data_IF_577248497019
#
_entry.id   IF_577248497019
#
_cell.length_a   1.000
_cell.length_b   1.000
_cell.length_c   1.000
_cell.angle_alpha   90.00
_cell.angle_beta   90.00
_cell.angle_gamma   90.00
#
_symmetry.space_group_name_H-M   'P 1'
#
loop_
_entity.id
_entity.type
_entity.pdbx_description
1 polymer ?
#
# COMPACT_ATOMS: atom_id res chain seq x y z
N UNK A 1 6.75 -12.32 1.33
CA UNK A 1 7.57 -10.63 1.31
C UNK A 1 8.05 -11.12 3.51
N UNK A 2 9.41 -10.61 3.82
CA UNK A 2 9.85 -11.26 5.64
C UNK A 2 9.56 -9.76 5.82
N UNK A 3 9.27 -9.11 6.32
CA UNK A 3 8.95 -7.87 6.76
C UNK A 3 7.75 -7.48 7.58
N UNK A 4 8.05 -7.19 9.13
CA UNK A 4 7.43 -6.89 10.03
C UNK A 4 6.42 -6.10 10.16
N UNK A 5 6.34 -5.36 9.26
CA UNK A 5 5.05 -4.22 8.77
C UNK A 5 4.50 -5.00 7.33
N UNK A 6 4.44 -5.94 7.11
CA UNK A 6 3.90 -6.98 5.95
C UNK A 6 3.11 -8.21 6.49
N UNK A 7 2.22 -8.44 5.73
CA UNK A 7 1.79 -9.65 6.63
C UNK A 7 2.18 -10.75 6.04
N UNK A 8 2.83 -11.81 7.16
CA UNK A 8 3.47 -13.19 6.63
C UNK A 8 2.85 -14.43 6.31
N UNK A 9 3.23 -15.46 5.66
CA UNK A 9 2.87 -16.54 5.61
C UNK A 9 3.18 -17.60 6.58
N UNK A 10 2.36 -18.29 7.53
CA UNK A 10 3.05 -19.16 8.66
C UNK A 10 2.42 -20.55 7.46
N UNK A 11 1.52 -20.71 6.73
CA UNK A 11 1.35 -21.45 6.31
C UNK A 11 0.45 -21.33 4.71
N UNK A 12 0.19 -22.74 4.03
CA UNK A 12 -0.38 -22.86 3.10
C UNK A 12 -0.71 -24.15 2.87
N UNK A 13 -1.88 -24.87 2.91
CA UNK A 13 -2.46 -25.80 2.71
C UNK A 13 -3.48 -26.44 1.35
N UNK A 14 -4.01 -27.40 0.81
CA UNK A 14 -4.84 -27.66 0.23
C UNK A 14 -5.18 -29.48 0.65
N UNK A 15 -6.33 -29.54 0.77
CA UNK A 15 -7.00 -30.78 1.37
C UNK A 15 -7.10 -31.77 0.22
N UNK A 16 -6.54 -30.96 -1.21
CA UNK A 16 -6.90 -31.30 -3.06
C UNK A 16 -5.73 -32.46 -3.28
N UNK A 17 -5.43 -33.42 -3.65
CA UNK A 17 -4.94 -34.70 -4.15
C UNK A 17 -3.75 -34.25 -5.36
N UNK A 18 -4.06 -33.57 -6.06
CA UNK A 18 -3.14 -32.71 -7.05
C UNK A 18 -4.16 -31.93 -7.98
N UNK A 19 -3.10 -31.01 -8.96
CA UNK A 19 -3.38 -29.33 -9.64
C UNK A 19 -4.44 -29.81 -10.25
N UNK A 20 -5.06 -30.47 -11.02
CA UNK A 20 -6.56 -31.00 -11.84
C UNK A 20 -7.38 -30.46 -11.00
N UNK A 21 -7.77 -31.27 -9.97
CA UNK A 21 -8.40 -31.18 -8.65
C UNK A 21 -8.30 -29.95 -7.78
N UNK A 22 -7.46 -28.99 -7.95
CA UNK A 22 -7.60 -28.07 -6.82
C UNK A 22 -8.56 -27.18 -6.99
N UNK A 23 -9.44 -26.53 -6.25
CA UNK A 23 -10.31 -25.75 -5.81
C UNK A 23 -9.98 -25.22 -4.47
N UNK A 24 -9.47 -25.36 -3.67
CA UNK A 24 -9.90 -24.79 -2.54
C UNK A 24 -8.04 -24.90 -2.02
N UNK A 25 -7.71 -23.67 -1.66
CA UNK A 25 -6.57 -23.44 -1.08
C UNK A 25 -6.41 -22.60 0.16
N UNK A 26 -5.71 -22.73 1.67
CA UNK A 26 -5.80 -22.05 2.72
C UNK A 26 -4.78 -21.43 3.18
N UNK A 27 -4.74 -20.17 3.22
CA UNK A 27 -3.95 -19.65 4.01
C UNK A 27 -3.68 -18.96 5.08
N UNK A 28 -2.62 -19.56 6.03
CA UNK A 28 -2.37 -19.21 7.65
C UNK A 28 -1.47 -18.30 7.47
N UNK A 29 -2.02 -17.08 8.26
CA UNK A 29 -0.72 -15.90 8.97
C UNK A 29 -1.23 -15.71 10.70
N UNK A 30 -0.55 -14.67 10.91
CA UNK A 30 -0.83 -14.04 12.16
C UNK A 30 -1.78 -14.01 12.44
N UNK A 31 -2.75 -14.01 13.47
CA UNK A 31 -3.71 -13.35 13.59
C UNK A 31 -4.04 -11.96 14.24
N UNK A 32 -3.81 -11.29 13.16
CA UNK A 32 -3.63 -9.31 13.58
C UNK A 32 -5.45 -9.15 14.52
N UNK A 33 -5.51 -8.04 15.27
CA UNK A 33 -6.47 -8.12 16.55
C UNK A 33 -7.83 -7.24 15.59
N UNK A 34 -7.66 -6.15 14.87
CA UNK A 34 -8.48 -5.65 14.34
C UNK A 34 -7.78 -4.55 13.08
N UNK A 35 -8.23 -4.51 11.79
CA UNK A 35 -8.47 -3.29 10.67
C UNK A 35 -8.44 -2.00 10.76
N UNK A 36 -7.77 -1.19 10.70
CA UNK A 36 -7.76 0.44 11.14
C UNK A 36 -8.97 0.96 10.56
N UNK A 37 -9.60 0.38 9.51
CA UNK A 37 -11.17 1.39 9.37
C UNK A 37 -11.81 0.96 10.37
N UNK A 38 -12.00 -0.50 11.05
CA UNK A 38 -12.74 -0.55 12.11
C UNK A 38 -12.34 0.34 13.68
N UNK A 39 -10.95 0.41 13.67
CA UNK A 39 -10.23 0.76 15.05
C UNK A 39 -10.74 2.64 15.08
N UNK A 40 -10.74 3.00 13.61
CA UNK A 40 -11.14 4.52 13.30
C UNK A 40 -12.52 5.22 13.56
N UNK A 41 -13.47 4.63 13.53
CA UNK A 41 -14.41 4.21 13.94
C UNK A 41 -15.61 4.07 15.54
N UNK A 42 -14.47 3.62 16.26
CA UNK A 42 -14.22 3.07 17.55
C UNK A 42 -14.04 4.85 18.54
N UNK A 43 -12.37 4.67 17.90
CA UNK A 43 -11.58 5.87 18.94
C UNK A 43 -10.97 6.64 18.10
N UNK A 44 -10.38 7.96 18.69
CA UNK A 44 -9.90 8.94 17.97
C UNK A 44 -8.00 8.62 18.48
N UNK A 45 -7.68 8.45 17.51
CA UNK A 45 -6.04 8.13 17.92
C UNK A 45 -5.20 9.45 18.28
N UNK A 46 -4.36 9.65 19.20
CA UNK A 46 -3.80 10.13 19.43
C UNK A 46 -2.39 11.22 18.43
N UNK A 47 -1.79 11.71 18.90
CA UNK A 47 -1.38 11.93 17.79
C UNK A 47 0.69 10.99 17.81
N UNK A 48 1.02 10.71 19.06
CA UNK A 48 1.49 9.25 19.22
C UNK A 48 1.50 8.40 18.31
N UNK A 49 -0.01 7.77 18.55
CA UNK A 49 -0.37 6.69 17.88
C UNK A 49 -0.38 6.58 16.54
N UNK A 50 -0.98 7.81 15.79
CA UNK A 50 -0.85 8.09 14.01
C UNK A 50 0.82 8.28 13.96
N UNK A 51 1.49 9.18 14.51
CA UNK A 51 3.09 8.97 14.03
C UNK A 51 3.13 7.95 13.99
N UNK A 52 3.23 6.80 15.10
CA UNK A 52 4.11 5.34 14.81
C UNK A 52 2.97 4.47 13.86
N UNK A 53 1.53 4.51 13.85
CA UNK A 53 1.11 4.23 12.67
C UNK A 53 1.70 4.67 11.49
N UNK A 54 1.78 5.70 11.01
CA UNK A 54 1.82 6.29 10.06
C UNK A 54 3.75 6.10 9.33
N UNK A 55 4.35 5.63 10.64
CA UNK A 55 5.94 5.23 10.63
C UNK A 55 6.07 4.00 10.15
N UNK A 56 5.21 3.06 10.64
CA UNK A 56 5.11 1.80 10.36
C UNK A 56 4.29 0.93 8.76
N UNK A 57 3.68 2.09 8.43
CA UNK A 57 3.13 1.94 7.18
C UNK A 57 4.10 2.68 5.96
N UNK A 58 5.07 3.82 6.24
CA UNK A 58 5.73 3.89 5.35
C UNK A 58 7.40 2.88 5.24
N UNK A 59 7.48 2.73 6.12
CA UNK A 59 8.70 1.56 7.15
C UNK A 59 8.19 0.33 5.58
N UNK A 60 6.62 -0.55 5.39
CA UNK A 60 6.29 -1.55 4.43
C UNK A 60 6.10 -1.21 3.30
N UNK A 61 5.63 0.17 3.08
CA UNK A 61 5.72 0.71 1.45
C UNK A 61 7.27 1.03 1.40
N UNK A 62 8.38 1.51 2.33
CA UNK A 62 9.73 1.53 1.23
C UNK A 62 10.50 0.09 1.22
N UNK A 63 10.19 -1.10 1.81
CA UNK A 63 10.04 -2.41 1.59
C UNK A 63 9.57 -2.95 0.43
N UNK A 64 8.50 -3.14 0.37
CA UNK A 64 7.42 -3.22 -1.08
C UNK A 64 7.56 -2.37 -2.21
N UNK A 65 7.88 -1.20 -2.23
CA UNK A 65 8.68 -0.25 -3.48
C UNK A 65 9.92 -0.50 -3.99
N UNK A 66 10.85 -0.70 -2.88
CA UNK A 66 12.27 -1.87 -2.92
C UNK A 66 12.19 -2.55 -4.32
N UNK A 67 11.38 -3.85 -3.74
CA UNK A 67 10.99 -4.59 -4.37
C UNK A 67 9.84 -4.73 -5.51
N UNK A 68 10.12 -3.42 -5.96
CA UNK A 68 9.68 -3.03 -7.53
C UNK A 68 7.92 -3.25 -7.69
N UNK A 69 7.36 -3.64 -6.27
CA UNK A 69 6.31 -3.56 -6.72
C UNK A 69 5.33 -2.65 -5.96
N UNK A 70 4.25 -1.79 -6.33
CA UNK A 70 2.63 -1.04 -6.09
C UNK A 70 1.92 -2.07 -5.41
N UNK A 71 1.58 -1.37 -4.02
CA UNK A 71 0.15 -2.12 -3.73
C UNK A 71 -1.10 -2.38 -4.69
N UNK A 72 -1.35 -0.76 -4.50
CA UNK A 72 -2.72 -0.51 -5.40
C UNK A 72 -4.08 -0.26 -5.10
N UNK A 73 -4.22 -1.50 -3.61
CA UNK A 73 -5.30 -1.22 -3.18
C UNK A 73 -5.20 -0.75 -1.45
N UNK A 74 -4.34 0.40 -1.47
CA UNK A 74 -3.66 0.76 0.41
C UNK A 74 -4.70 1.87 1.11
N UNK A 75 -5.90 1.71 2.19
CA UNK A 75 -6.84 1.41 2.31
C UNK A 75 -6.86 1.15 4.29
N UNK A 76 -7.54 1.72 5.39
CA UNK A 76 -8.15 1.25 6.13
C UNK A 76 -8.11 -0.12 6.66
N UNK A 77 -9.13 -0.76 5.68
CA UNK A 77 -9.08 -1.74 5.79
C UNK A 77 -8.08 -3.26 5.49
N UNK A 78 -7.35 -2.54 4.78
CA UNK A 78 -5.95 -3.70 4.23
C UNK A 78 -5.05 -3.20 5.37
N UNK A 79 -5.13 -2.55 6.32
CA UNK A 79 -4.38 -2.18 7.28
C UNK A 79 -4.84 -2.57 8.69
N UNK A 80 -3.48 -4.26 8.75
CA UNK A 80 -4.07 -4.71 10.34
C UNK A 80 -3.46 -4.40 11.56
N UNK A 81 -4.01 -4.02 12.52
CA UNK A 81 -3.37 -3.59 13.71
C UNK A 81 -3.50 -4.49 15.13
N UNK A 82 -2.74 -4.94 15.86
CA UNK A 82 -2.90 -5.73 16.81
C UNK A 82 -3.13 -4.57 18.30
N UNK A 83 -3.24 -4.90 19.65
CA UNK A 83 -3.51 -4.11 20.99
C UNK A 83 -2.01 -3.89 21.26
N UNK A 84 -0.99 -4.13 20.54
CA UNK A 84 0.31 -3.67 20.87
C UNK A 84 0.82 -2.46 19.79
N UNK A 85 -0.29 -2.27 19.09
CA UNK A 85 0.46 -0.76 17.87
C UNK A 85 0.69 -1.23 17.06
N UNK A 86 1.45 -2.71 16.62
CA UNK A 86 1.83 -3.19 15.82
C UNK A 86 1.24 -3.59 14.34
N UNK A 87 1.63 -3.16 13.65
CA UNK A 87 0.92 -2.80 11.79
C UNK A 87 1.63 -3.85 11.23
N UNK A 88 0.45 -4.49 10.22
CA UNK A 88 0.39 -5.46 8.61
C UNK A 88 -0.50 -4.83 7.35
N UNK A 89 0.60 -4.37 6.74
CA UNK A 89 0.03 -4.10 5.12
C UNK A 89 -0.11 -5.60 4.94
N UNK A 90 -2.09 -5.64 4.40
CA UNK A 90 -2.45 -7.07 4.33
C UNK A 90 -3.37 -6.79 2.72
N UNK A 91 -3.34 -7.93 1.94
CA UNK A 91 -4.29 -7.42 0.62
C UNK A 91 -3.81 -6.98 -0.78
N UNK A 92 -2.45 -8.07 -1.05
CA UNK A 92 -1.69 -7.91 -2.09
C UNK A 92 -2.15 -8.51 -3.45
N UNK A 93 -3.76 -8.77 -3.51
CA UNK A 93 -4.36 -9.15 -4.65
C UNK A 93 -4.95 -8.48 -5.76
N UNK A 94 -4.14 -6.99 -5.87
CA UNK A 94 -3.79 -6.07 -6.72
C UNK A 94 -2.94 -5.54 -6.70
N UNK A 95 -1.56 -6.18 -6.52
CA UNK A 95 -0.32 -5.05 -6.40
C UNK A 95 0.29 -5.71 -7.74
N UNK A 96 1.22 -4.85 -8.37
CA UNK A 96 1.68 -5.34 -9.70
C UNK A 96 3.05 -4.71 -9.81
N UNK A 97 3.89 -5.03 -10.60
CA UNK A 97 5.47 -4.43 -10.71
C UNK A 97 5.21 -2.98 -11.47
N UNK A 98 6.07 -2.67 -11.06
CA UNK A 98 5.92 -0.87 -11.36
C UNK A 98 6.56 -0.38 -13.05
N UNK A 99 6.92 -1.41 -14.08
CA UNK A 99 7.06 -1.42 -14.94
C UNK A 99 5.98 -1.86 -15.72
N UNK A 100 5.12 -2.50 -15.35
CA UNK A 100 3.83 -2.90 -16.12
C UNK A 100 3.25 -1.47 -16.23
N UNK A 101 2.79 -1.56 -17.41
CA UNK A 101 1.35 0.23 -17.64
C UNK A 101 0.34 -0.34 -16.96
N UNK A 102 0.54 1.09 -16.13
CA UNK A 102 -0.52 1.40 -14.62
C UNK A 102 -1.66 1.11 -15.71
N UNK A 103 -2.53 0.11 -15.65
CA UNK A 103 -4.02 0.05 -16.23
C UNK A 103 -4.91 0.55 -14.67
N UNK A 104 -5.91 1.68 -15.20
CA UNK A 104 -6.18 2.05 -14.20
C UNK A 104 -7.58 1.79 -13.46
N UNK A 105 -7.43 0.17 -14.14
CA UNK A 105 -9.12 -0.31 -13.45
C UNK A 105 -8.73 -0.70 -11.74
N UNK A 106 -7.82 -0.93 -11.00
CA UNK A 106 -7.80 -1.89 -10.09
C UNK A 106 -7.38 -1.17 -8.49
N UNK A 107 -8.33 -1.33 -7.88
CA UNK A 107 -8.11 -0.24 -6.75
C UNK A 107 -9.16 -0.09 -5.75
N UNK A 108 -9.73 0.17 -4.42
CA UNK A 108 -10.94 0.76 -4.22
C UNK A 108 -11.48 2.28 -3.75
N UNK A 109 -11.88 2.73 -4.65
CA UNK A 109 -11.71 4.44 -4.98
C UNK A 109 -11.75 4.77 -4.09
N UNK A 110 -12.38 5.17 -3.38
CA UNK A 110 -12.19 6.22 -2.58
C UNK A 110 -10.21 6.86 -1.95
N UNK A 111 -9.55 6.10 -1.98
CA UNK A 111 -7.78 5.93 -1.60
C UNK A 111 -6.91 6.19 -3.08
N UNK A 112 -7.85 6.02 -4.03
CA UNK A 112 -7.37 6.21 -5.62
C UNK A 112 -6.25 7.58 -5.13
N UNK A 113 -5.13 7.38 -6.01
CA UNK A 113 -4.25 8.37 -6.25
C UNK A 113 -5.05 9.18 -7.83
N UNK A 114 -5.02 10.90 -7.98
CA UNK A 114 -5.61 11.55 -8.79
C UNK A 114 -5.06 10.62 -10.18
N UNK A 115 -4.05 10.68 -10.25
CA UNK A 115 -3.25 10.38 -11.95
C UNK A 115 -3.80 8.80 -12.50
N UNK A 116 -4.15 8.18 -11.36
CA UNK A 116 -4.65 6.97 -11.68
C UNK A 116 -6.32 7.39 -11.82
N UNK A 117 -7.04 8.03 -11.51
CA UNK A 117 -8.59 8.31 -12.02
C UNK A 117 -8.61 9.48 -13.20
N UNK A 118 -7.35 10.06 -13.60
CA UNK A 118 -7.15 11.02 -14.66
C UNK A 118 -6.85 9.81 -15.66
N UNK A 119 -6.01 8.95 -16.02
CA UNK A 119 -5.99 7.93 -17.22
C UNK A 119 -7.30 6.82 -17.44
N UNK A 120 -8.33 7.46 -17.44
CA UNK A 120 -9.83 7.04 -17.54
C UNK A 120 -10.43 7.73 -18.61
N UNK A 121 -10.62 6.47 -19.57
CA UNK A 121 -11.09 7.05 -20.93
C UNK A 121 -12.75 7.00 -20.42
N UNK A 122 -13.34 6.28 -19.31
CA UNK A 122 -14.50 6.50 -18.97
C UNK A 122 -14.77 7.41 -17.23
N UNK A 123 -14.99 7.99 -16.89
CA UNK A 123 -15.37 8.30 -16.00
C UNK A 123 -16.71 8.16 -15.15
N UNK A 124 -16.58 7.42 -14.28
CA UNK A 124 -18.69 7.73 -13.58
C UNK A 124 -18.57 8.42 -12.69
N UNK A 125 -19.86 8.99 -12.50
CA UNK A 125 -20.15 10.20 -12.03
C UNK A 125 -19.38 9.82 -10.41
N UNK A 126 -19.25 9.02 -9.63
CA UNK A 126 -18.45 8.84 -8.25
C UNK A 126 -16.92 9.29 -8.42
N UNK A 127 -16.07 9.01 -9.73
CA UNK A 127 -14.32 9.05 -10.01
C UNK A 127 -14.78 10.74 -9.88
N UNK A 128 -15.86 11.43 -10.79
CA UNK A 128 -15.92 12.48 -10.89
C UNK A 128 -15.56 13.21 -9.36
N UNK A 129 -16.84 12.96 -8.40
CA UNK A 129 -17.14 13.49 -7.14
C UNK A 129 -15.84 13.22 -6.28
N UNK A 130 -15.14 12.15 -6.58
CA UNK A 130 -13.51 12.41 -5.58
C UNK A 130 -12.75 12.87 -5.90
N UNK A 131 -12.47 12.91 -7.49
CA UNK A 131 -11.43 13.83 -7.69
C UNK A 131 -11.66 15.79 -7.67
N UNK A 132 -13.32 16.06 -7.50
CA UNK A 132 -13.70 16.90 -7.18
C UNK A 132 -13.56 17.25 -5.29
N UNK A 133 -13.88 16.28 -4.77
CA UNK A 133 -13.18 16.56 -3.47
C UNK A 133 -11.41 16.74 -3.04
N UNK A 134 -10.53 15.91 -3.64
CA UNK A 134 -9.26 15.93 -3.50
C UNK A 134 -8.91 18.04 -4.14
N UNK A 135 -9.49 18.07 -5.06
CA UNK A 135 -9.14 19.52 -5.71
C UNK A 135 -9.34 20.77 -5.08
N UNK A 136 -11.04 20.42 -4.40
CA UNK A 136 -11.57 20.93 -3.23
C UNK A 136 -10.83 21.45 -1.97
N UNK A 137 -9.54 20.23 -1.93
CA UNK A 137 -8.31 20.70 -0.79
C UNK A 137 -7.43 20.97 -1.04
N UNK A 138 -7.07 20.55 -2.26
CA UNK A 138 -5.40 20.49 -2.50
C UNK A 138 -5.23 22.06 -3.85
N UNK A 139 -6.59 22.04 -4.53
CA UNK A 139 -6.31 23.35 -5.50
C UNK A 139 -6.59 22.93 -6.52
N UNK A 140 -6.69 23.46 -7.68
CA UNK A 140 -6.99 22.78 -8.80
C UNK A 140 -5.56 22.80 -9.76
N UNK A 141 -5.16 21.93 -10.62
CA UNK A 141 -4.16 21.51 -11.24
C UNK A 141 -3.53 22.91 -12.17
N UNK A 142 -2.04 22.91 -12.21
CA UNK A 142 -1.85 23.72 -13.37
C UNK A 142 -1.48 23.39 -14.58
N UNK A 143 -0.96 24.45 -15.64
CA UNK A 143 -1.39 23.72 -17.23
C UNK A 143 0.29 22.94 -17.08
N UNK A 144 1.63 22.74 -16.39
CA UNK A 144 2.53 21.39 -16.59
C UNK A 144 1.57 20.51 -15.78
N UNK A 145 1.09 20.53 -14.85
CA UNK A 145 0.14 18.79 -14.40
C UNK A 145 -0.70 18.47 -15.46
N UNK A 146 -1.73 19.71 -16.05
CA UNK A 146 -2.57 18.96 -16.96
C UNK A 146 -1.61 18.33 -18.38
N UNK A 147 -0.88 19.12 -19.00
CA UNK A 147 0.11 19.08 -19.94
C UNK A 147 0.95 17.40 -20.12
N UNK A 148 1.07 17.06 -18.87
CA UNK A 148 1.47 15.20 -18.00
C UNK A 148 0.30 14.13 -18.23
N UNK A 149 -1.09 14.96 -18.64
CA UNK A 149 -2.26 13.89 -18.54
C UNK A 149 -2.56 13.80 -20.41
N UNK A 150 -2.63 12.39 -20.36
CA UNK A 150 -2.55 11.69 -21.54
C UNK A 150 -4.28 11.99 -22.44
N UNK A 151 -5.13 11.97 -21.52
CA UNK A 151 -6.51 12.15 -22.08
C UNK A 151 -7.23 13.43 -21.99
N UNK A 152 -7.11 13.75 -23.58
CA UNK A 152 -7.51 15.39 -24.12
C UNK A 152 -8.98 15.53 -23.27
N UNK A 153 -9.85 14.51 -23.10
CA UNK A 153 -11.40 14.44 -22.24
C UNK A 153 -11.00 15.54 -20.84
N UNK A 154 -10.28 14.51 -20.27
CA UNK A 154 -9.62 15.21 -18.75
C UNK A 154 -9.46 15.78 -18.37
N UNK A 155 -7.83 16.91 -19.29
CA UNK A 155 -7.79 18.19 -19.74
C UNK A 155 -8.65 18.88 -19.64
N UNK A 156 -9.50 18.97 -20.77
CA UNK A 156 -10.83 19.67 -20.95
C UNK A 156 -11.73 19.55 -19.89
N UNK A 157 -12.14 18.35 -19.26
CA UNK A 157 -12.83 18.39 -18.32
C UNK A 157 -12.31 19.33 -16.57
N UNK A 158 -11.04 19.24 -16.63
CA UNK A 158 -10.56 19.97 -14.75
C UNK A 158 -10.41 21.40 -15.69
N UNK A 159 -9.97 21.90 -16.95
CA UNK A 159 -10.09 23.22 -17.14
C UNK A 159 -11.60 24.15 -17.36
N UNK A 160 -12.46 23.49 -17.58
CA UNK A 160 -13.85 23.70 -17.09
C UNK A 160 -14.42 23.97 -15.98
N UNK A 161 -13.53 23.51 -14.89
CA UNK A 161 -13.87 23.40 -13.91
C UNK A 161 -13.91 24.55 -13.27
N UNK A 162 -14.20 25.52 -11.92
CA UNK A 162 -14.36 26.73 -11.17
C UNK A 162 -12.88 26.30 -10.34
N UNK A 163 -11.93 27.41 -11.08
CA UNK A 163 -10.46 27.51 -10.01
C UNK A 163 -10.87 27.63 -8.65
N UNK A 164 -10.20 26.69 -7.90
CA UNK A 164 -9.75 26.79 -6.12
C UNK A 164 -8.97 26.92 -5.91
N UNK A 165 -8.51 27.63 -5.13
CA UNK A 165 -6.98 27.91 -4.25
C UNK A 165 -7.23 26.85 -3.13
N UNK A 166 -5.71 26.38 -3.33
CA UNK A 166 -5.49 25.60 -2.19
C UNK A 166 -5.68 25.94 -0.73
N UNK A 167 -6.95 25.01 -0.34
CA UNK A 167 -6.93 25.20 1.24
C UNK A 167 -5.92 25.04 2.45
N UNK A 168 -5.71 25.85 3.59
CA UNK A 168 -4.58 25.74 4.59
C UNK A 168 -5.46 25.12 5.53
N UNK A 169 -4.39 23.90 5.14
CA UNK A 169 -4.51 22.55 5.91
C UNK A 169 -4.50 22.64 7.24
N UNK A 170 -3.78 23.70 8.03
CA UNK A 170 -3.92 23.89 9.68
C UNK A 170 -5.26 24.33 9.77
N UNK A 171 -5.84 24.71 8.82
CA UNK A 171 -7.58 25.24 9.67
C UNK A 171 -7.95 24.00 9.43
N UNK A 172 -7.86 23.06 8.54
CA UNK A 172 -8.86 22.24 8.35
C UNK A 172 -8.64 20.77 9.25
N UNK A 173 -6.91 20.89 9.90
CA UNK A 173 -6.77 19.84 11.37
C UNK A 173 -5.88 20.94 12.24
N UNK A 174 -6.91 21.86 13.17
CA UNK A 174 -6.61 22.49 14.07
C UNK A 174 -5.61 22.05 16.01
N UNK A 175 -6.28 20.70 15.04
CA UNK A 175 -5.55 20.11 16.33
C UNK A 175 -4.34 18.77 16.02
N UNK A 176 -4.04 19.18 14.76
CA UNK A 176 -2.92 18.65 14.20
C UNK A 176 -1.22 19.47 14.31
N UNK A 177 0.02 18.65 14.82
CA UNK A 177 1.26 19.31 14.94
C UNK A 177 1.21 19.91 13.42
N UNK A 178 2.26 21.03 13.66
CA UNK A 178 2.76 21.59 12.51
C UNK A 178 3.07 20.81 11.55
N UNK A 179 4.40 19.79 11.91
CA UNK A 179 5.12 18.55 11.53
C UNK A 179 3.94 17.70 10.69
N UNK A 180 3.13 17.25 11.37
CA UNK A 180 2.05 16.38 10.91
C UNK A 180 1.64 16.93 9.80
N UNK A 181 0.81 18.29 10.04
CA UNK A 181 0.32 18.85 8.63
C UNK A 181 1.48 19.00 7.77
N UNK A 182 2.66 19.57 7.65
CA UNK A 182 3.87 19.26 6.88
C UNK A 182 3.98 18.35 5.86
N UNK A 183 3.83 17.23 6.53
CA UNK A 183 4.15 15.71 5.84
C UNK A 183 2.75 15.63 4.99
N UNK A 184 1.79 15.78 5.81
CA UNK A 184 0.00 15.77 4.79
C UNK A 184 0.24 16.45 3.72
N UNK A 185 0.89 17.98 3.74
CA UNK A 185 0.95 18.52 2.44
C UNK A 185 1.28 18.06 1.51
N UNK A 186 2.61 17.61 1.53
CA UNK A 186 4.17 16.71 0.94
C UNK A 186 2.96 15.55 0.17
N UNK A 187 2.66 14.76 1.03
CA UNK A 187 1.97 13.40 0.45
C UNK A 187 1.33 13.75 -0.47
N UNK A 188 0.00 14.35 -0.15
CA UNK A 188 -1.48 14.96 -0.81
C UNK A 188 -1.05 16.12 -1.59
N UNK A 189 -0.42 15.45 -2.70
CA UNK A 189 -0.04 16.50 -3.94
C UNK A 189 -0.78 16.07 -4.77
N UNK A 190 -1.21 16.73 -5.99
CA UNK A 190 -1.50 16.47 -7.48
C UNK A 190 -0.86 15.39 -8.14
N UNK A 191 0.49 16.22 -8.24
CA UNK A 191 1.75 15.68 -9.20
C UNK A 191 1.99 14.81 -8.16
N UNK A 192 2.38 13.42 -8.94
CA UNK A 192 3.25 12.31 -8.07
C UNK A 192 4.59 12.73 -8.43
N UNK A 193 5.30 13.21 -9.24
CA UNK A 193 6.80 13.67 -9.38
C UNK A 193 6.87 14.67 -7.88
N UNK A 194 5.79 15.20 -7.57
CA UNK A 194 6.18 16.30 -6.64
C UNK A 194 5.97 15.49 -4.95
N UNK A 195 5.65 13.84 -5.12
CA UNK A 195 5.15 13.23 -3.99
C UNK A 195 6.51 13.13 -3.21
N UNK A 196 6.98 12.89 -2.28
CA UNK A 196 7.94 11.77 -1.52
C UNK A 196 8.57 10.65 -2.24
N UNK A 197 8.59 10.02 -1.60
CA UNK A 197 8.48 8.35 -1.84
C UNK A 197 8.74 7.92 -0.24
N UNK A 198 8.57 6.89 0.09
CA UNK A 198 8.02 6.52 1.39
C UNK A 198 9.50 6.33 2.15
N UNK A 199 11.09 6.42 1.69
CA UNK A 199 11.79 7.03 2.09
C UNK A 199 11.84 8.35 2.27
N UNK A 200 11.86 8.54 1.77
CA UNK A 200 12.22 10.22 2.19
C UNK A 200 10.94 11.30 2.90
N UNK A 201 9.71 10.34 3.10
CA UNK A 201 9.00 10.26 3.88
C UNK A 201 8.98 10.35 5.32
N UNK A 202 10.02 9.44 5.46
CA UNK A 202 10.33 8.70 6.81
C UNK A 202 11.35 9.47 7.39
N UNK A 203 12.32 10.28 6.33
CA UNK A 203 13.28 11.02 6.44
C UNK A 203 12.33 12.80 7.44
N UNK A 204 11.01 12.87 7.48
CA UNK A 204 10.61 13.73 7.90
C UNK A 204 10.81 14.22 9.51
N UNK A 205 10.98 15.24 9.74
CA UNK A 205 10.57 15.86 11.18
C UNK A 205 9.12 14.81 11.80
N UNK A 206 8.46 15.16 11.70
CA UNK A 206 7.52 14.55 12.43
C UNK A 206 7.51 12.60 12.69
N UNK A 207 8.28 12.26 11.71
CA UNK A 207 8.63 10.87 11.82
C UNK A 207 10.38 10.62 13.32
N UNK A 208 10.71 11.73 13.32
CA UNK A 208 12.23 11.67 13.71
C UNK A 208 12.57 10.55 14.89
N UNK A 209 11.51 10.91 15.74
CA UNK A 209 11.62 9.69 16.65
C UNK A 209 11.32 7.91 16.48
N UNK A 210 10.73 7.64 15.64
CA UNK A 210 10.77 6.48 15.22
C UNK A 210 11.60 5.91 14.18
N UNK A 211 12.00 7.28 13.50
CA UNK A 211 13.39 7.07 12.31
C UNK A 211 14.87 6.08 12.76
N UNK A 212 14.68 5.22 12.56
CA UNK A 212 16.28 4.42 11.91
C UNK A 212 16.52 3.96 10.88
N UNK A 213 17.90 4.57 10.27
CA UNK A 213 17.87 3.78 9.15
C UNK A 213 18.50 2.52 9.06
N UNK A 214 19.14 1.59 10.26
CA UNK A 214 19.29 0.67 10.62
C UNK A 214 17.74 -0.77 10.87
N UNK A 215 17.20 0.13 11.30
CA UNK A 215 16.02 -1.21 11.07
C UNK A 215 14.95 -0.90 10.35
N UNK A 216 15.35 -0.32 8.97
CA UNK A 216 14.39 0.28 7.63
C UNK A 216 14.75 -0.51 6.32
N UNK A 217 14.84 -2.00 6.24
CA UNK A 217 15.33 -2.67 5.67
C UNK A 217 14.78 -2.67 4.01
N UNK A 218 15.62 -2.80 3.06
CA UNK A 218 14.77 -3.12 1.68
C UNK A 218 14.63 -4.71 0.88
N UNK A 219 14.39 -4.49 -0.16
CA UNK A 219 13.97 -5.77 -0.62
C UNK A 219 14.52 -6.25 -1.95
N UNK A 220 15.07 -7.04 -2.24
CA UNK A 220 15.45 -7.50 -3.74
C UNK A 220 13.82 -7.15 -4.92
N UNK A 221 14.42 -6.62 -5.89
CA UNK A 221 13.27 -6.96 -6.80
C UNK A 221 12.74 -8.20 -6.71
N UNK A 222 11.35 -8.15 -6.96
CA UNK A 222 10.50 -9.56 -6.98
C UNK A 222 10.30 -9.70 -8.73
N UNK A 223 11.13 -10.70 -8.84
CA UNK A 223 10.85 -11.23 -10.09
C UNK A 223 9.38 -11.99 -10.44
N UNK A 224 8.55 -10.93 -10.73
CA UNK A 224 7.08 -11.65 -10.92
C UNK A 224 6.85 -12.20 -12.37
N UNK A 225 7.30 -13.26 -12.56
CA UNK A 225 7.60 -13.39 -14.66
C UNK A 225 5.94 -13.19 -14.68
N UNK A 226 5.86 -12.56 -16.08
CA UNK A 226 4.33 -12.51 -17.08
C UNK A 226 4.13 -13.44 -17.11
N UNK A 227 3.95 -14.36 -16.62
CA UNK A 227 3.48 -15.88 -17.07
C UNK A 227 1.94 -14.74 -18.42
N UNK A 228 2.47 -15.51 -19.09
CA UNK A 228 1.57 -14.51 -20.63
C UNK A 228 -0.11 -14.67 -20.11
N UNK A 229 -0.99 -15.41 -21.61
CA UNK A 229 -2.37 -15.84 -21.04
C UNK A 229 -2.03 -17.18 -20.90
N UNK A 230 -2.21 -17.71 -19.99
CA UNK A 230 -2.23 -18.75 -19.07
C UNK A 230 -3.51 -19.49 -19.30
N UNK A 231 -4.24 -20.43 -19.38
CA UNK A 231 -5.08 -21.56 -19.10
C UNK A 231 -5.54 -22.00 -17.59
N UNK A 232 -6.69 -21.69 -17.07
CA UNK A 232 -6.57 -22.33 -16.07
C UNK A 232 -6.35 -23.05 -15.35
N UNK A 233 -6.07 -24.36 -15.74
CA UNK A 233 -5.52 -25.69 -15.51
C UNK A 233 -3.72 -25.35 -15.46
N UNK A 234 -2.97 -25.01 -15.52
CA UNK A 234 -2.09 -24.33 -15.69
C UNK A 234 -1.69 -22.96 -14.95
N UNK A 235 -3.18 -22.31 -14.28
CA UNK A 235 -2.57 -21.36 -13.09
C UNK A 235 -2.76 -22.30 -12.17
N UNK A 236 -3.97 -23.40 -11.99
CA UNK A 236 -3.66 -24.55 -10.92
C UNK A 236 -2.54 -25.26 -11.04
N UNK A 237 -1.50 -25.63 -11.54
CA UNK A 237 -0.34 -26.17 -11.66
C UNK A 237 0.47 -25.51 -11.31
N UNK A 238 1.01 -24.24 -11.40
CA UNK A 238 1.82 -23.39 -10.69
C UNK A 238 1.45 -23.09 -9.22
N UNK A 239 -0.02 -22.71 -9.01
CA UNK A 239 -0.08 -22.86 -7.45
C UNK A 239 0.47 -24.30 -6.90
N UNK A 240 -0.40 -25.38 -7.42
CA UNK A 240 0.09 -26.35 -6.36
C UNK A 240 1.21 -26.77 -6.49
N UNK A 241 2.22 -26.64 -7.21
CA UNK A 241 3.62 -26.18 -7.35
C UNK A 241 4.30 -25.45 -6.11
N UNK A 242 3.68 -24.47 -6.06
CA UNK A 242 4.13 -23.19 -4.83
C UNK A 242 3.45 -23.86 -3.34
N UNK A 243 2.58 -24.47 -3.57
CA UNK A 243 2.14 -25.09 -1.61
C UNK A 243 3.18 -26.00 -1.86
N UNK A 244 3.54 -26.84 -2.56
CA UNK A 244 4.93 -27.80 -2.28
C UNK A 244 6.01 -26.91 -1.93
N UNK A 245 6.27 -26.30 -2.58
CA UNK A 245 8.06 -25.61 -2.67
C UNK A 245 7.80 -24.79 -1.07
N UNK A 246 6.49 -23.87 -0.91
CA UNK A 246 6.22 -23.74 0.35
C UNK A 246 6.32 -24.22 1.50
N UNK A 247 6.18 -25.59 1.56
CA UNK A 247 5.76 -26.73 2.77
C UNK A 247 7.31 -27.15 2.99
N UNK A 248 8.00 -26.94 2.16
CA UNK A 248 9.22 -27.67 1.92
C UNK A 248 10.34 -26.49 2.68
N UNK A 249 10.15 -25.70 1.86
CA UNK A 249 10.77 -24.21 2.95
C UNK A 249 10.32 -24.12 4.39
N UNK A 250 9.51 -24.43 4.49
CA UNK A 250 8.72 -23.77 6.41
C UNK A 250 9.27 -25.34 6.41
N UNK A 251 9.68 -26.35 6.15
CA UNK A 251 10.09 -27.45 7.23
C UNK A 251 11.39 -27.49 7.08
N UNK A 252 11.79 -26.99 6.27
CA UNK A 252 13.58 -26.68 6.85
C UNK A 252 14.01 -25.50 7.27
N UNK A 253 12.85 -24.67 7.06
CA UNK A 253 13.05 -23.34 8.47
C UNK A 253 12.67 -24.14 10.01
N UNK A 254 12.05 -24.75 10.26
CA UNK A 254 11.53 -25.69 11.13
C UNK A 254 12.93 -26.69 11.84
N UNK A 255 13.80 -27.57 11.11
CA UNK A 255 14.24 -28.02 11.19
C UNK A 255 16.25 -27.41 11.49
N UNK A 256 15.66 -26.10 10.94
CA UNK A 256 17.18 -25.59 11.86
C UNK A 256 17.38 -25.07 12.92
N UNK A 257 18.35 -25.33 13.18
CA UNK A 257 18.73 -25.42 15.03
C UNK A 257 18.61 -23.68 15.52
N UNK A 258 17.62 -23.23 16.52
CA UNK A 258 17.51 -22.14 16.67
C UNK A 258 19.14 -21.61 17.25
N UNK A 259 19.90 -20.69 16.45
CA UNK A 259 21.14 -19.96 17.13
C UNK A 259 20.43 -19.87 18.68
N UNK A 260 21.15 -20.09 19.59
CA UNK A 260 21.70 -19.98 20.75
C UNK A 260 21.62 -18.52 21.19
N UNK A 261 20.52 -17.43 21.77
CA UNK A 261 20.91 -16.99 22.33
C UNK A 261 21.01 -16.86 24.14
N UNK A 262 22.24 -16.78 23.88
CA UNK A 262 23.14 -17.39 25.24
C UNK A 262 24.14 -16.44 25.32
N UNK A 263 24.00 -15.25 25.72
CA UNK A 263 24.93 -14.17 26.01
C UNK A 263 24.71 -12.99 27.11
N UNK A 264 24.24 -13.60 28.16
CA UNK A 264 24.84 -12.40 29.51
C UNK A 264 24.32 -12.97 30.48
N UNK A 265 25.04 -13.43 31.08
CA UNK A 265 25.57 -14.02 32.86
C UNK A 265 26.58 -12.80 33.41
#
# INVERSE_FOLDING_TARGET
MNHENIIDMLDVFTPDINATSLQDVYFVSMLMGADLSSILKIQRLSDDHIQFLVYQILRGLKYIHSAGLIHRDLKPSNIAVNEDCELKILDFGLARQTDSEMTGYVATRWYRAPEIMLNWMHYTQTDIDQLTRIMNVVGTPNEEFLSKIQSDEARNYIRNLPKTPRKDFKRLFPSASPDAIDLLERTLNLDPDYRPTASEAMEHPYLKQYHDPSDEPVSPPLDIDSDGDLTIDQWKELIWNEIGDFAEERAKRLAAPTANNGAMS
#
